data_IF_414443871448
#
_entry.id   IF_414443871448
#
_cell.length_a   1.000
_cell.length_b   1.000
_cell.length_c   1.000
_cell.angle_alpha   90.00
_cell.angle_beta   90.00
_cell.angle_gamma   90.00
#
_symmetry.space_group_name_H-M   'P 1'
#
loop_
_entity.id
_entity.type
_entity.pdbx_description
1 polymer ?
#
# COMPACT_ATOMS: atom_id res chain seq x y z
N UNK A 1 -6.95 -18.25 30.53
CA UNK A 1 -6.37 -16.69 29.84
C UNK A 1 -5.78 -16.22 28.73
N UNK A 2 -6.63 -15.74 27.97
CA UNK A 2 -6.32 -16.02 26.33
C UNK A 2 -6.17 -14.09 25.79
N UNK A 3 -5.53 -13.86 25.00
CA UNK A 3 -5.35 -12.80 24.50
C UNK A 3 -5.87 -12.74 23.26
N UNK A 4 -6.63 -12.07 22.34
CA UNK A 4 -7.44 -11.88 21.01
C UNK A 4 -6.69 -10.46 20.40
N UNK A 5 -5.83 -10.21 19.67
CA UNK A 5 -5.04 -9.35 19.72
C UNK A 5 -5.57 -8.40 17.98
N UNK A 6 -6.90 -8.82 17.65
CA UNK A 6 -7.76 -7.99 16.82
C UNK A 6 -6.73 -7.17 15.96
N UNK A 7 -6.38 -7.13 15.12
CA UNK A 7 -5.92 -6.76 14.00
C UNK A 7 -6.37 -5.71 13.45
N UNK A 8 -7.33 -5.64 13.51
CA UNK A 8 -8.60 -5.06 12.18
C UNK A 8 -9.01 -4.00 13.30
N UNK A 9 -8.83 -4.05 14.52
CA UNK A 9 -9.62 -2.80 15.61
C UNK A 9 -8.28 -2.24 16.68
N UNK A 10 -7.46 -3.20 16.42
CA UNK A 10 -5.97 -2.29 17.23
C UNK A 10 -5.06 -1.36 17.25
N UNK A 11 -6.15 -0.65 17.86
CA UNK A 11 -4.75 0.96 17.05
C UNK A 11 -3.64 0.65 17.62
N UNK A 12 -2.60 -0.57 18.20
CA UNK A 12 -1.63 -0.40 17.99
C UNK A 12 -0.57 -0.32 16.86
N UNK A 13 -1.22 -0.98 16.09
CA UNK A 13 -0.78 -0.92 14.67
C UNK A 13 -0.30 0.42 14.04
N UNK A 14 -1.82 1.28 14.80
CA UNK A 14 -1.27 2.40 13.81
C UNK A 14 0.05 3.95 14.25
N UNK A 15 0.41 3.12 15.92
CA UNK A 15 1.73 3.64 16.29
C UNK A 15 2.41 3.05 15.84
N UNK A 16 2.80 1.81 15.62
CA UNK A 16 3.49 1.13 14.90
C UNK A 16 4.06 1.68 13.72
N UNK A 17 3.32 1.55 12.55
CA UNK A 17 3.23 2.02 11.15
C UNK A 17 3.72 3.55 11.27
N UNK A 18 3.59 4.85 12.19
CA UNK A 18 4.04 5.64 12.19
C UNK A 18 5.54 5.95 11.83
N UNK A 19 6.22 4.93 12.61
CA UNK A 19 8.07 4.74 12.58
C UNK A 19 8.34 4.55 10.89
N UNK A 20 7.60 4.18 9.73
CA UNK A 20 7.60 4.52 8.62
C UNK A 20 8.17 6.12 8.00
N UNK A 21 7.25 6.85 8.74
CA UNK A 21 7.17 8.32 8.41
C UNK A 21 8.79 8.84 9.04
N UNK A 22 8.82 8.59 10.39
CA UNK A 22 10.06 8.84 10.95
C UNK A 22 11.42 8.34 9.81
N UNK A 23 11.24 7.30 9.66
CA UNK A 23 12.59 6.50 8.69
C UNK A 23 12.65 7.20 7.55
N UNK A 24 11.52 7.68 6.71
CA UNK A 24 11.51 7.98 5.41
C UNK A 24 11.87 9.57 5.71
N UNK A 25 11.54 10.45 6.39
CA UNK A 25 12.23 11.47 7.18
C UNK A 25 13.69 11.88 7.03
N UNK A 26 14.10 10.77 8.10
CA UNK A 26 15.82 11.00 7.83
C UNK A 26 16.33 10.39 6.29
N UNK A 27 15.80 9.46 5.62
CA UNK A 27 16.16 8.72 4.19
C UNK A 27 15.99 9.89 3.47
N UNK A 28 14.91 10.25 3.24
CA UNK A 28 14.82 11.53 1.96
C UNK A 28 14.78 13.27 2.00
N UNK A 29 15.04 13.15 3.34
CA UNK A 29 15.43 14.62 3.43
C UNK A 29 14.06 15.39 4.15
N UNK A 30 12.93 14.86 4.36
CA UNK A 30 11.84 15.31 5.05
C UNK A 30 11.00 15.81 3.80
N UNK A 31 11.62 15.32 2.55
CA UNK A 31 10.17 15.58 1.38
C UNK A 31 9.37 14.89 0.40
N UNK A 32 8.31 14.35 0.22
CA UNK A 32 7.26 13.24 0.15
C UNK A 32 6.75 14.47 -1.19
N UNK A 33 5.89 14.22 -2.19
CA UNK A 33 4.84 14.80 -2.69
C UNK A 33 3.92 13.88 -2.47
N UNK A 34 3.74 12.89 -2.59
CA UNK A 34 2.68 11.56 -2.80
C UNK A 34 3.42 10.17 -1.85
N UNK A 35 2.79 9.89 -1.10
CA UNK A 35 2.48 8.43 -0.62
C UNK A 35 1.32 7.43 -0.81
N UNK A 36 1.65 6.34 -1.40
CA UNK A 36 0.38 5.22 -1.93
C UNK A 36 0.42 3.66 -1.17
N UNK A 37 -0.39 3.53 -0.95
CA UNK A 37 0.01 1.81 -0.29
C UNK A 37 -1.55 1.19 -0.25
N UNK A 38 -1.28 0.19 -0.63
CA UNK A 38 -2.52 -1.23 -0.48
C UNK A 38 -3.56 -1.28 0.55
N UNK A 39 -4.65 -1.78 0.40
CA UNK A 39 -5.20 -1.36 1.88
C UNK A 39 -5.90 -2.51 2.46
N UNK A 40 -4.97 -3.39 3.24
CA UNK A 40 -5.57 -4.65 4.02
C UNK A 40 -6.38 -4.45 5.12
N UNK A 41 -5.70 -4.07 6.52
CA UNK A 41 -6.29 -4.15 7.64
C UNK A 41 -6.55 -2.37 7.85
N UNK A 42 -6.18 -1.36 7.29
CA UNK A 42 -5.97 -0.04 7.27
C UNK A 42 -4.86 0.59 7.93
N UNK A 43 -4.37 -0.36 9.03
CA UNK A 43 -3.83 0.04 10.11
C UNK A 43 -2.29 0.76 9.56
N UNK A 44 -1.42 0.64 8.19
CA UNK A 44 -0.24 1.27 7.42
C UNK A 44 -0.82 2.42 7.00
N UNK A 45 -1.59 2.15 6.12
CA UNK A 45 -2.19 3.68 5.57
C UNK A 45 -2.58 4.90 6.74
N UNK A 46 -3.53 4.32 7.24
CA UNK A 46 -4.27 5.61 8.39
C UNK A 46 -2.72 5.48 9.22
N UNK A 47 -2.25 4.86 9.85
CA UNK A 47 -0.65 5.12 10.48
C UNK A 47 0.27 6.31 9.99
N UNK A 48 0.41 5.87 9.04
CA UNK A 48 1.35 6.79 8.09
C UNK A 48 0.77 8.13 7.35
N UNK A 49 -0.61 8.27 7.16
CA UNK A 49 -1.20 9.19 6.75
C UNK A 49 -1.52 10.38 7.90
N UNK A 50 -1.54 9.91 9.37
CA UNK A 50 -2.30 10.17 10.36
C UNK A 50 -0.42 11.06 10.90
N UNK A 51 0.87 10.31 10.66
CA UNK A 51 2.16 10.63 11.21
C UNK A 51 2.38 12.06 9.95
N UNK A 52 2.27 11.81 9.00
CA UNK A 52 2.25 13.17 7.59
C UNK A 52 1.71 13.96 8.08
N UNK A 53 0.68 14.38 8.60
CA UNK A 53 0.72 15.59 9.36
C UNK A 53 0.73 16.21 9.90
N UNK A 54 2.07 16.01 10.99
CA UNK A 54 2.82 16.56 11.76
C UNK A 54 4.14 16.89 11.12
N UNK A 55 3.76 16.96 9.38
CA UNK A 55 4.89 17.67 8.44
C UNK A 55 4.34 18.92 7.81
N UNK A 56 5.25 20.24 7.98
CA UNK A 56 4.82 21.24 6.84
C UNK A 56 4.29 20.98 6.01
N UNK A 57 4.34 20.00 5.10
CA UNK A 57 3.87 20.14 3.70
C UNK A 57 3.47 18.25 3.92
N UNK A 58 2.40 18.27 3.72
CA UNK A 58 1.41 17.01 3.93
C UNK A 58 1.57 16.76 2.53
N UNK A 59 2.17 15.35 2.46
CA UNK A 59 1.80 14.92 1.47
C UNK A 59 0.11 14.16 0.88
N UNK A 60 0.41 14.06 -0.43
CA UNK A 60 -0.87 13.37 -1.06
C UNK A 60 -1.14 12.33 -0.63
N UNK A 61 -2.49 11.21 -0.42
CA UNK A 61 -2.75 10.05 0.33
C UNK A 61 -3.37 9.07 -0.89
N UNK A 62 -2.51 8.63 -0.96
CA UNK A 62 -3.20 7.33 -2.57
C UNK A 62 -3.49 6.06 -1.34
N UNK A 63 -4.65 5.72 -1.65
CA UNK A 63 -5.09 4.55 -1.02
C UNK A 63 -5.27 3.22 -2.25
N UNK A 64 -5.16 2.41 -2.42
CA UNK A 64 -4.76 1.43 -3.37
C UNK A 64 -5.65 -0.08 -2.75
N UNK A 65 -6.75 -0.43 -4.07
CA UNK A 65 -7.70 -1.58 -3.76
C UNK A 65 -7.46 -2.37 -5.07
N UNK A 66 -7.65 -3.50 -4.75
CA UNK A 66 -7.96 -4.47 -6.36
C UNK A 66 -8.94 -4.05 -7.46
N UNK A 67 -8.54 -3.46 -8.13
CA UNK A 67 -9.51 -3.05 -9.11
C UNK A 67 -10.81 -4.26 -9.42
N UNK A 68 -10.88 -5.55 -8.93
CA UNK A 68 -12.16 -6.66 -9.09
C UNK A 68 -13.00 -6.19 -8.00
N UNK A 69 -12.48 -5.94 -6.36
CA UNK A 69 -13.01 -5.82 -5.29
C UNK A 69 -12.54 -4.41 -4.84
N UNK A 70 -13.14 -3.09 -5.86
CA UNK A 70 -13.15 -1.59 -4.86
C UNK A 70 -14.35 -1.66 -4.08
N UNK A 71 -13.88 -2.07 -2.60
CA UNK A 71 -14.59 -1.59 -1.87
C UNK A 71 -14.44 -0.30 -1.14
N UNK A 72 -13.44 0.08 -1.25
CA UNK A 72 -13.64 1.89 -0.88
C UNK A 72 -13.86 2.87 -1.68
N UNK A 73 -13.80 2.10 -3.60
CA UNK A 73 -13.97 3.72 -4.24
C UNK A 73 -15.57 3.16 -4.81
N UNK A 74 -16.02 1.89 -4.48
CA UNK A 74 -17.41 2.09 -5.15
C UNK A 74 -18.02 0.79 -4.43
N UNK A 75 -17.70 0.41 -2.78
CA UNK A 75 -18.72 0.05 -1.97
C UNK A 75 -18.67 -1.71 -2.27
N UNK A 76 -18.70 -2.15 -3.24
CA UNK A 76 -18.74 -3.63 -3.40
C UNK A 76 -17.68 -4.33 -3.37
N UNK A 77 -18.01 -5.76 -3.12
CA UNK A 77 -16.64 -6.85 -3.06
C UNK A 77 -16.80 -7.68 -4.35
N UNK A 78 -15.23 -8.23 -4.36
CA UNK A 78 -15.33 -9.40 -5.88
C UNK A 78 -14.13 -9.92 -5.46
N UNK A 79 -13.78 -11.32 -6.81
CA UNK A 79 -12.85 -12.15 -6.01
C UNK A 79 -11.68 -11.13 -6.51
N UNK A 80 -10.55 -11.79 -5.96
CA UNK A 80 -9.11 -11.42 -6.33
C UNK A 80 -8.15 -12.24 -6.15
N UNK A 81 -6.83 -12.46 -6.33
CA UNK A 81 -5.92 -13.11 -5.88
C UNK A 81 -4.46 -12.04 -5.06
N UNK A 82 -4.95 -11.12 -5.20
CA UNK A 82 -3.63 -9.76 -4.54
C UNK A 82 -3.56 -10.14 -3.38
N UNK A 83 -2.86 -10.65 -1.93
CA UNK A 83 -2.41 -11.37 -1.11
C UNK A 83 -2.73 -9.95 -0.14
N UNK A 84 -3.10 -10.21 1.25
CA UNK A 84 -2.72 -9.40 2.12
C UNK A 84 -3.58 -7.44 2.20
N UNK A 85 -4.25 -7.39 0.50
CA UNK A 85 -5.27 -6.17 0.68
C UNK A 85 -6.54 -7.29 0.02
N UNK A 86 -7.81 -6.07 0.13
CA UNK A 86 -8.71 -6.07 -0.74
C UNK A 86 -9.68 -7.10 0.40
N UNK A 87 -10.11 -7.10 1.60
CA UNK A 87 -9.91 -8.12 2.87
C UNK A 87 -11.88 -8.16 2.82
N UNK A 88 -12.64 -7.51 1.83
CA UNK A 88 -14.08 -7.74 1.18
C UNK A 88 -14.70 -6.75 2.36
N UNK A 89 -14.64 -5.40 3.11
CA UNK A 89 -14.80 -4.87 3.73
C UNK A 89 -14.16 -3.46 4.13
N UNK A 90 -14.44 -2.49 4.35
CA UNK A 90 -14.22 -1.50 5.01
C UNK A 90 -13.27 -1.68 6.34
N UNK A 91 -12.08 -1.00 6.36
CA UNK A 91 -11.52 -1.83 7.80
C UNK A 91 -11.22 -0.83 8.86
N UNK A 92 -11.78 -1.15 9.66
CA UNK A 92 -12.73 0.36 10.76
C UNK A 92 -11.60 1.01 11.06
N UNK A 93 -10.32 0.58 11.29
CA UNK A 93 -9.30 1.26 11.31
C UNK A 93 -8.56 2.72 10.54
N UNK A 94 -9.20 2.71 9.27
CA UNK A 94 -8.77 3.71 8.29
C UNK A 94 -9.96 4.39 8.10
N UNK A 95 -10.36 6.04 8.47
CA UNK A 95 -11.06 6.64 8.22
C UNK A 95 -11.39 7.51 6.71
N UNK A 96 -12.11 8.37 6.08
CA UNK A 96 -12.58 8.77 4.93
C UNK A 96 -11.09 9.88 5.23
N UNK A 97 -10.74 10.52 6.26
CA UNK A 97 -9.95 11.89 6.11
C UNK A 97 -8.44 11.22 6.20
N UNK A 98 -8.44 9.78 6.22
CA UNK A 98 -6.79 9.34 5.99
C UNK A 98 -6.42 9.15 5.06
N UNK A 99 -7.00 9.69 4.01
CA UNK A 99 -7.00 9.72 2.67
C UNK A 99 -6.90 10.80 1.68
N UNK A 100 -6.51 11.12 0.73
CA UNK A 100 -6.95 11.90 -0.49
C UNK A 100 -7.82 11.66 -1.79
N UNK A 101 -7.40 10.45 -1.91
CA UNK A 101 -8.32 9.91 -3.41
C UNK A 101 -7.83 7.92 -3.08
N UNK A 102 -8.98 7.20 -3.36
CA UNK A 102 -8.57 5.82 -3.96
C UNK A 102 -8.44 5.03 -5.56
N UNK A 103 -7.48 4.61 -5.54
CA UNK A 103 -7.32 4.10 -6.95
C UNK A 103 -7.07 2.48 -6.84
N UNK A 104 -8.68 2.05 -7.54
CA UNK A 104 -8.20 0.46 -7.53
C UNK A 104 -6.96 0.22 -8.66
N UNK A 105 -6.81 -0.53 -8.76
CA UNK A 105 -5.50 -1.65 -9.56
C UNK A 105 -5.85 -2.61 -9.99
N UNK A 106 -5.24 -3.17 -11.26
CA UNK A 106 -6.14 -4.56 -12.32
C UNK A 106 -4.59 -5.39 -11.26
N UNK A 107 -5.17 -6.41 -11.22
CA UNK A 107 -4.39 -7.54 -10.39
C UNK A 107 -3.26 -8.42 -11.06
N UNK A 108 -3.70 -8.23 -13.02
CA UNK A 108 -2.78 -8.23 -13.72
C UNK A 108 -1.43 -7.85 -14.15
N UNK A 109 -1.85 -6.23 -13.56
CA UNK A 109 -1.30 -5.13 -13.58
C UNK A 109 -0.24 -5.54 -12.53
N UNK A 110 -0.45 -5.78 -11.27
CA UNK A 110 -0.09 -5.78 -10.03
C UNK A 110 1.32 -7.14 -10.33
N UNK A 111 0.64 -8.11 -10.70
CA UNK A 111 1.30 -9.48 -11.07
C UNK A 111 2.66 -9.46 -12.04
N UNK A 112 2.39 -8.25 -13.30
CA UNK A 112 3.68 -7.90 -14.00
C UNK A 112 4.54 -7.45 -13.45
N UNK A 113 3.79 -6.59 -13.12
CA UNK A 113 4.74 -5.89 -12.14
C UNK A 113 6.00 -6.67 -11.02
N UNK A 114 5.19 -7.13 -10.31
CA UNK A 114 6.05 -8.11 -9.15
C UNK A 114 7.10 -8.78 -10.02
N UNK A 115 6.74 -9.31 -11.38
CA UNK A 115 7.86 -10.29 -11.73
C UNK A 115 8.76 -9.13 -12.73
N UNK A 116 8.33 -8.12 -13.27
CA UNK A 116 9.48 -6.71 -13.47
C UNK A 116 10.43 -6.52 -12.45
N UNK A 117 9.54 -6.17 -11.58
CA UNK A 117 10.50 -6.25 -10.35
C UNK A 117 11.61 -7.18 -9.88
N UNK A 118 11.39 -8.51 -9.89
CA UNK A 118 12.08 -9.50 -9.61
C UNK A 118 13.31 -9.58 -10.80
N UNK A 119 12.89 -9.19 -12.16
CA UNK A 119 13.78 -9.69 -13.47
C UNK A 119 14.78 -8.39 -13.69
N UNK A 120 14.21 -7.21 -13.60
CA UNK A 120 14.82 -6.14 -13.41
C UNK A 120 15.78 -5.20 -12.87
N UNK A 121 14.91 -5.28 -11.43
CA UNK A 121 15.61 -4.26 -10.22
C UNK A 121 15.97 -5.41 -9.41
N UNK A 122 15.58 -6.76 -9.14
CA UNK A 122 16.59 -7.46 -8.33
C UNK A 122 15.97 -8.06 -6.58
N UNK A 123 14.14 -7.29 -6.76
CA UNK A 123 13.47 -6.59 -5.92
C UNK A 123 12.83 -8.28 -6.04
N UNK A 124 12.87 -9.21 -5.56
CA UNK A 124 11.87 -10.58 -5.43
C UNK A 124 10.70 -9.92 -4.32
N UNK A 125 9.74 -9.24 -5.02
CA UNK A 125 8.80 -8.46 -4.57
C UNK A 125 7.43 -9.44 -4.45
N UNK A 126 5.81 -9.31 -4.43
CA UNK A 126 5.14 -9.95 -3.88
C UNK A 126 3.50 -9.26 -4.98
N UNK A 127 2.76 -9.58 -5.47
CA UNK A 127 1.55 -8.68 -6.13
C UNK A 127 0.99 -7.51 -5.42
N UNK A 128 1.05 -7.88 -4.32
CA UNK A 128 0.80 -6.40 -3.31
C UNK A 128 1.66 -5.08 -3.37
N UNK A 129 2.83 -5.67 -3.26
CA UNK A 129 4.07 -4.48 -3.29
C UNK A 129 3.99 -4.22 -5.61
N UNK A 130 3.83 -4.74 -6.14
CA UNK A 130 3.78 -5.09 -7.21
C UNK A 130 2.50 -4.03 -7.68
N UNK A 131 1.40 -4.34 -6.96
CA UNK A 131 0.21 -3.23 -6.80
C UNK A 131 0.94 -2.21 -6.88
N UNK A 132 1.61 -2.01 -5.49
CA UNK A 132 1.77 -0.59 -4.75
C UNK A 132 2.84 0.05 -5.73
N UNK A 133 3.98 0.03 -6.84
CA UNK A 133 4.66 0.13 -7.85
C UNK A 133 4.47 0.69 -9.00
N UNK A 134 3.09 -0.31 -8.81
CA UNK A 134 2.12 0.03 -10.82
C UNK A 134 1.97 1.78 -10.03
N UNK A 135 1.09 1.79 -8.97
CA UNK A 135 0.71 3.05 -8.55
C UNK A 135 1.22 3.86 -8.80
N UNK A 136 2.49 3.67 -7.70
CA UNK A 136 3.63 4.98 -7.33
C UNK A 136 4.56 5.55 -9.07
N UNK A 137 4.60 4.11 -9.84
CA UNK A 137 4.79 4.68 -11.25
C UNK A 137 3.78 5.41 -11.93
N UNK A 138 2.87 5.53 -11.70
CA UNK A 138 1.54 6.17 -12.65
C UNK A 138 1.44 7.33 -12.19
N UNK A 139 1.91 8.11 -10.50
CA UNK A 139 1.52 9.02 -10.25
C UNK A 139 3.19 9.84 -10.33
N UNK A 140 4.02 9.28 -10.08
CA UNK A 140 5.44 9.80 -10.27
C UNK A 140 5.18 10.65 -11.69
N UNK A 141 4.73 9.73 -12.70
CA UNK A 141 4.73 10.51 -14.37
C UNK A 141 3.49 11.31 -14.85
N UNK A 142 2.04 11.53 -13.72
CA UNK A 142 1.43 12.18 -13.37
C UNK A 142 1.93 13.48 -12.35
N UNK A 143 3.07 13.47 -11.69
CA UNK A 143 3.29 14.49 -11.19
C UNK A 143 4.63 15.64 -12.22
N UNK A 144 5.41 14.43 -12.96
CA UNK A 144 6.46 14.81 -13.67
C UNK A 144 7.76 14.70 -12.21
N UNK A 145 9.17 15.38 -13.86
CA UNK A 145 10.64 15.60 -13.31
C UNK A 145 10.75 16.29 -11.60
N UNK A 146 11.15 15.65 -10.79
CA UNK A 146 11.87 16.52 -9.46
C UNK A 146 10.74 16.41 -8.13
N UNK A 147 9.50 15.56 -8.23
CA UNK A 147 8.66 15.07 -7.35
C UNK A 147 9.27 13.29 -6.88
N UNK A 148 8.76 13.53 -5.29
CA UNK A 148 8.77 12.09 -4.90
C UNK A 148 8.01 11.61 -4.31
N UNK A 149 7.69 10.33 -4.91
CA UNK A 149 6.31 9.08 -4.50
C UNK A 149 7.46 8.14 -3.75
N UNK A 150 6.45 7.79 -2.52
CA UNK A 150 6.92 7.15 -1.58
C UNK A 150 5.74 5.66 -1.06
N UNK A 151 6.28 4.75 -1.34
CA UNK A 151 5.29 3.33 -1.21
C UNK A 151 6.15 2.15 -0.18
N UNK A 152 5.34 1.56 0.24
CA UNK A 152 5.78 -0.13 1.18
C UNK A 152 5.76 -0.86 0.08
N UNK A 153 6.73 -1.96 0.01
CA UNK A 153 7.71 -2.97 -0.53
C UNK A 153 6.53 -4.06 0.22
N UNK A 154 5.77 -4.67 0.99
CA UNK A 154 5.10 -5.30 2.07
C UNK A 154 5.66 -6.81 2.03
N UNK A 155 6.10 -7.19 1.32
CA UNK A 155 6.34 -9.16 1.43
C UNK A 155 7.16 -9.30 0.76
N UNK A 156 8.24 -10.20 1.23
CA UNK A 156 9.30 -11.05 -0.11
C UNK A 156 8.80 -12.33 -1.13
N UNK A 157 8.76 -12.58 -2.41
CA UNK A 157 8.51 -13.32 -3.04
C UNK A 157 8.76 -15.52 -2.52
N UNK A 158 9.47 -15.09 -1.96
CA UNK A 158 9.75 -16.72 -1.50
C UNK A 158 8.82 -17.36 -0.90
N UNK A 159 7.90 -16.53 -0.06
CA UNK A 159 6.66 -16.55 0.36
C UNK A 159 5.62 -17.76 -0.37
N UNK A 160 5.44 -17.03 -1.66
CA UNK A 160 4.71 -17.04 -2.41
C UNK A 160 4.93 -18.48 -3.99
N UNK A 161 6.04 -19.04 -3.88
CA UNK A 161 6.93 -19.74 -4.84
C UNK A 161 5.68 -21.01 -4.85
N UNK A 162 4.69 -21.03 -4.29
CA UNK A 162 3.65 -22.23 -4.29
C UNK A 162 2.85 -22.26 -4.69
N UNK A 163 2.49 -20.21 -5.04
CA UNK A 163 1.07 -20.27 -5.91
C UNK A 163 2.07 -19.94 -7.06
N UNK A 164 1.19 -19.31 -8.53
CA UNK A 164 0.85 -18.77 -9.51
C UNK A 164 1.70 -17.70 -9.91
N UNK A 165 2.46 -16.96 -8.70
CA UNK A 165 2.60 -15.73 -9.23
C UNK A 165 4.10 -15.93 -9.95
N UNK A 166 5.28 -16.41 -9.98
CA UNK A 166 6.04 -16.81 -10.43
C UNK A 166 6.20 -18.10 -11.70
N UNK A 167 5.39 -18.33 -11.76
CA UNK A 167 5.18 -19.83 -12.86
C UNK A 167 5.42 -19.35 -14.19
N UNK A 168 6.68 -20.35 -14.97
CA UNK A 168 6.94 -19.87 -16.26
C UNK A 168 5.74 -20.18 -17.18
#
# INVERSE_FOLDING_TARGET
>A
DVYWTDQFHNEDALTGYRHIVTELAEQVGGHIDVFCGGVGTGGMLAGVSRAFREWDAVPRIVALEPGSSPILSEGRSGSHHIEGVGIGFAPPLLQPDDYDEVWPIDEAEAREMARRLAREEGIFAVTSSGMNVTAAIRLARELGPGHVVAMVACDFGLKYLAGDLFEA
#
